data_IF_413542851928
#
_entry.id   IF_413542851928
#
_cell.length_a   1.000
_cell.length_b   1.000
_cell.length_c   1.000
_cell.angle_alpha   90.00
_cell.angle_beta   90.00
_cell.angle_gamma   90.00
#
_symmetry.space_group_name_H-M   'P 1'
#
loop_
_entity.id
_entity.type
_entity.pdbx_description
1 polymer ?
#
# COMPACT_ATOMS: atom_id res chain seq x y z
N UNK A 1 11.47 19.76 -6.32
CA UNK A 1 11.01 20.23 -7.38
C UNK A 1 9.78 19.35 -8.09
N UNK A 2 8.66 19.93 -8.97
CA UNK A 2 7.88 18.81 -9.12
C UNK A 2 8.28 18.09 -10.62
N UNK A 3 8.91 18.40 -11.39
CA UNK A 3 9.49 17.58 -12.65
C UNK A 3 10.46 18.29 -13.22
N UNK A 4 11.33 17.52 -13.56
CA UNK A 4 13.34 17.87 -13.76
C UNK A 4 13.11 17.49 -15.67
N UNK A 5 13.99 17.53 -16.52
CA UNK A 5 14.34 17.54 -17.95
C UNK A 5 16.09 17.82 -17.62
N UNK A 6 16.16 16.66 -18.14
CA UNK A 6 18.26 16.67 -18.53
C UNK A 6 18.41 17.03 -19.55
N UNK A 7 19.37 18.06 -20.47
CA UNK A 7 19.30 18.88 -22.04
C UNK A 7 18.33 19.51 -22.42
N UNK A 8 16.29 19.67 -21.78
CA UNK A 8 15.99 20.33 -22.62
C UNK A 8 14.88 20.82 -21.67
N UNK A 9 13.86 21.59 -21.95
CA UNK A 9 13.16 22.50 -21.11
C UNK A 9 11.75 22.19 -22.13
N UNK A 10 10.66 22.03 -20.90
CA UNK A 10 9.43 21.53 -21.12
C UNK A 10 8.74 20.16 -21.59
N UNK A 11 9.67 19.62 -21.78
CA UNK A 11 9.37 18.34 -23.27
C UNK A 11 8.44 17.33 -21.57
N UNK A 12 9.08 17.11 -20.64
CA UNK A 12 8.02 16.63 -19.80
C UNK A 12 6.55 16.70 -19.85
N UNK A 13 6.64 18.05 -20.33
CA UNK A 13 4.78 17.98 -19.91
C UNK A 13 4.34 16.97 -21.50
N UNK A 14 4.76 16.87 -22.00
CA UNK A 14 3.78 15.40 -23.50
C UNK A 14 4.57 14.19 -23.08
N UNK A 15 4.57 14.33 -22.54
CA UNK A 15 4.86 12.32 -22.54
C UNK A 15 3.51 12.01 -21.30
N UNK A 16 2.47 11.80 -21.78
CA UNK A 16 1.58 11.16 -21.04
C UNK A 16 1.60 10.22 -19.95
N UNK A 17 2.29 9.32 -20.06
CA UNK A 17 2.95 8.34 -19.03
C UNK A 17 4.10 8.83 -18.02
N UNK A 18 4.30 10.62 -18.06
CA UNK A 18 4.37 11.32 -16.44
C UNK A 18 3.62 11.69 -15.96
N UNK A 19 4.20 11.29 -14.60
CA UNK A 19 3.00 12.39 -13.80
C UNK A 19 3.13 13.70 -13.60
N UNK A 20 2.38 14.61 -13.94
CA UNK A 20 2.69 16.20 -13.93
C UNK A 20 2.27 16.94 -12.73
N UNK A 21 2.62 17.68 -11.54
CA UNK A 21 2.61 17.74 -10.60
C UNK A 21 3.76 18.91 -9.81
N UNK A 22 3.35 19.73 -8.88
CA UNK A 22 3.91 20.46 -8.09
C UNK A 22 3.89 19.86 -6.27
N UNK A 23 5.76 20.42 -5.88
CA UNK A 23 5.81 19.89 -4.45
C UNK A 23 6.13 21.43 -3.79
N UNK A 24 5.32 21.61 -2.53
CA UNK A 24 5.44 22.59 -2.02
C UNK A 24 4.79 23.95 -2.20
N UNK A 25 5.73 25.01 -2.92
CA UNK A 25 4.76 26.35 -2.97
C UNK A 25 4.32 26.10 -4.17
N UNK A 26 4.67 25.14 -5.00
CA UNK A 26 4.66 24.76 -6.49
C UNK A 26 3.28 23.85 -6.35
N UNK A 27 3.07 23.29 -5.46
CA UNK A 27 1.35 22.64 -5.80
C UNK A 27 1.24 21.15 -5.07
N UNK A 28 0.37 20.12 -5.02
CA UNK A 28 0.28 19.13 -4.36
C UNK A 28 -0.88 18.36 -5.62
N UNK A 29 -0.50 17.04 -5.55
CA UNK A 29 -0.95 15.87 -6.38
C UNK A 29 -0.44 15.93 -7.45
N UNK A 30 -0.85 15.16 -8.46
CA UNK A 30 -0.31 14.81 -10.16
C UNK A 30 -1.43 14.45 -10.54
N UNK A 31 -1.34 14.87 -12.47
CA UNK A 31 -2.40 14.41 -13.49
C UNK A 31 -1.38 13.84 -14.64
N UNK A 32 -2.12 14.05 -15.48
CA UNK A 32 -1.48 13.55 -16.88
C UNK A 32 -2.00 11.75 -16.82
N UNK A 33 -2.22 11.77 -17.87
CA UNK A 33 -2.69 9.95 -18.49
C UNK A 33 -3.87 9.28 -17.65
N UNK A 34 -2.77 8.43 -17.16
CA UNK A 34 -3.26 7.62 -15.93
C UNK A 34 -3.86 8.21 -14.63
N UNK A 35 -2.29 9.46 -14.04
CA UNK A 35 -2.62 9.81 -12.91
C UNK A 35 -3.70 10.90 -13.11
N UNK A 36 -4.39 11.73 -14.22
CA UNK A 36 -5.39 11.73 -13.83
C UNK A 36 -6.85 11.42 -13.45
N UNK A 37 -7.13 9.87 -14.51
CA UNK A 37 -7.25 9.00 -13.80
C UNK A 37 -7.58 8.72 -12.39
N UNK A 38 -6.30 8.42 -11.80
CA UNK A 38 -6.04 8.11 -10.50
C UNK A 38 -6.71 9.06 -9.20
N UNK A 39 -6.21 10.89 -9.66
CA UNK A 39 -6.58 12.27 -9.29
C UNK A 39 -7.96 12.52 -9.43
N UNK A 40 -8.97 12.05 -10.14
CA UNK A 40 -10.25 11.94 -10.14
C UNK A 40 -11.19 10.88 -9.76
N UNK A 41 -10.56 9.69 -9.44
CA UNK A 41 -11.01 8.62 -8.87
C UNK A 41 -10.68 8.06 -7.42
N UNK A 42 -12.05 7.73 -6.87
CA UNK A 42 -11.45 6.86 -5.36
C UNK A 42 -11.56 5.35 -5.91
N UNK A 43 -10.33 5.04 -5.40
CA UNK A 43 -9.79 3.94 -5.18
C UNK A 43 -10.48 3.19 -3.65
N UNK A 44 -11.77 2.72 -4.17
CA UNK A 44 -12.65 1.98 -3.04
C UNK A 44 -11.82 0.65 -2.69
N UNK A 45 -11.25 0.40 -1.35
CA UNK A 45 -10.64 -1.08 -1.10
C UNK A 45 -11.96 -1.98 -1.04
N UNK A 46 -11.63 -3.26 -1.82
CA UNK A 46 -12.94 -4.36 -1.58
C UNK A 46 -12.10 -5.63 -1.14
N UNK A 47 -12.72 -6.25 0.17
CA UNK A 47 -12.01 -7.17 0.49
C UNK A 47 -13.06 -8.68 0.51
N UNK A 48 -12.59 -9.57 -0.09
CA UNK A 48 -13.94 -10.51 -0.60
C UNK A 48 -13.19 -12.08 0.40
N UNK A 49 -13.50 -12.31 1.32
CA UNK A 49 -13.07 -13.35 2.21
C UNK A 49 -14.39 -15.08 1.84
N UNK A 50 -13.70 -15.97 1.70
CA UNK A 50 -14.40 -17.09 1.54
C UNK A 50 -14.71 -17.27 3.12
N UNK A 51 -15.63 -18.99 3.68
CA UNK A 51 -16.03 -19.24 4.94
C UNK A 51 -14.42 -19.93 5.07
N UNK A 52 -13.90 -20.75 4.14
CA UNK A 52 -12.61 -21.99 4.78
C UNK A 52 -11.92 -20.51 4.98
N UNK A 53 -11.46 -21.08 6.13
CA UNK A 53 -9.30 -20.89 6.90
C UNK A 53 -9.70 -20.14 7.76
N UNK A 54 -10.99 -19.81 8.82
CA UNK A 54 -11.17 -18.89 9.53
C UNK A 54 -10.13 -19.36 10.51
N UNK A 55 -8.94 -18.03 10.78
CA UNK A 55 -7.87 -18.14 11.70
C UNK A 55 -8.87 -18.54 13.26
N UNK A 56 -8.40 -19.78 13.71
CA UNK A 56 -9.02 -19.36 15.22
C UNK A 56 -8.68 -18.77 16.00
N UNK A 57 -6.93 -18.16 16.03
CA UNK A 57 -5.72 -17.08 16.48
C UNK A 57 -6.54 -15.90 16.40
N UNK A 58 -7.77 -15.24 15.49
CA UNK A 58 -8.83 -13.87 15.23
C UNK A 58 -9.43 -14.39 16.16
N UNK A 59 -10.17 -15.21 16.77
CA UNK A 59 -11.31 -15.61 17.86
C UNK A 59 -11.22 -15.76 18.61
N UNK A 60 -12.08 -15.10 19.65
CA UNK A 60 -11.73 -15.40 21.38
C UNK A 60 -12.26 -17.00 21.57
N UNK A 61 -11.92 -17.45 22.82
CA UNK A 61 -11.11 -16.96 23.84
C UNK A 61 -9.42 -17.04 23.51
N UNK A 62 -9.09 -15.63 23.89
CA UNK A 62 -7.46 -15.68 23.83
C UNK A 62 -6.11 -16.05 24.61
N UNK A 63 -6.16 -17.22 24.16
CA UNK A 63 -5.06 -18.12 25.13
C UNK A 63 -3.92 -17.49 25.02
N UNK A 64 -3.00 -17.47 25.83
CA UNK A 64 -1.33 -17.64 25.91
C UNK A 64 -1.07 -18.00 24.69
N UNK A 65 -1.05 -19.44 24.49
CA UNK A 65 -0.73 -20.00 23.19
C UNK A 65 -1.40 -19.25 21.72
N UNK A 66 -2.32 -18.72 21.59
CA UNK A 66 -2.80 -17.99 20.46
C UNK A 66 -2.31 -16.75 20.66
N UNK A 67 -1.92 -16.03 21.62
CA UNK A 67 -1.58 -14.58 21.62
C UNK A 67 0.28 -14.76 21.22
N UNK A 68 0.82 -15.73 21.90
CA UNK A 68 2.15 -16.25 21.38
C UNK A 68 2.59 -16.22 19.70
N UNK A 69 1.11 -17.39 19.71
CA UNK A 69 1.80 -17.88 17.60
C UNK A 69 1.27 -16.04 17.26
N UNK A 70 -0.27 -15.10 17.38
CA UNK A 70 -0.04 -14.23 16.41
C UNK A 70 1.26 -13.29 17.03
N UNK A 71 1.63 -13.32 17.87
CA UNK A 71 3.11 -12.40 17.63
C UNK A 71 4.03 -12.53 17.35
N UNK A 72 4.32 -13.62 17.10
CA UNK A 72 5.48 -14.38 16.48
C UNK A 72 4.91 -14.42 15.54
N UNK A 73 3.61 -14.31 14.32
CA UNK A 73 3.00 -14.57 12.99
C UNK A 73 3.38 -12.73 12.39
N UNK A 74 3.32 -12.04 13.21
CA UNK A 74 2.98 -10.64 13.50
C UNK A 74 4.82 -9.61 13.43
N UNK A 75 5.35 -10.45 13.84
CA UNK A 75 6.80 -10.13 13.77
C UNK A 75 7.63 -11.08 13.00
N UNK A 76 7.55 -12.18 12.25
CA UNK A 76 7.70 -12.91 11.58
C UNK A 76 8.84 -13.88 11.79
N UNK A 77 8.77 -14.28 13.40
CA UNK A 77 9.95 -14.93 13.79
C UNK A 77 9.83 -16.73 13.95
N UNK A 78 10.26 -17.18 12.93
CA UNK A 78 9.45 -18.58 12.63
C UNK A 78 10.19 -19.55 13.40
N UNK A 79 10.82 -19.37 14.72
CA UNK A 79 11.40 -20.50 15.41
C UNK A 79 10.46 -20.41 16.21
N UNK A 80 9.64 -19.15 17.01
CA UNK A 80 8.84 -18.77 17.70
C UNK A 80 7.49 -19.44 17.02
N UNK A 81 7.17 -19.84 16.38
CA UNK A 81 6.03 -19.98 15.17
C UNK A 81 6.25 -21.95 15.38
N UNK A 82 7.36 -22.45 15.46
CA UNK A 82 7.66 -24.05 15.72
C UNK A 82 7.58 -24.28 16.98
N UNK A 83 8.24 -22.95 18.14
CA UNK A 83 7.85 -23.32 19.36
C UNK A 83 6.36 -23.36 19.97
N UNK A 84 5.64 -22.62 19.21
CA UNK A 84 4.03 -22.73 19.61
C UNK A 84 3.00 -23.95 18.99
N UNK A 85 3.37 -24.69 18.33
CA UNK A 85 2.43 -25.52 17.60
C UNK A 85 2.99 -27.18 18.51
#
# INVERSE_FOLDING_TARGET
AGGTVINDVVQHVTVSSLPFGGVGESGMGQYHGKFSFDAFSHKKAVLYRSFDGEASVRCAPYTPRKQKLLKALLKGDLFGIISTL
#
